data_IF_178114626300
#
_entry.id   IF_178114626300
#
_cell.length_a   1.000
_cell.length_b   1.000
_cell.length_c   1.000
_cell.angle_alpha   90.00
_cell.angle_beta   90.00
_cell.angle_gamma   90.00
#
_symmetry.space_group_name_H-M   'P 1'
#
loop_
_entity.id
_entity.type
_entity.pdbx_description
1 polymer ?
#
# COMPACT_ATOMS: atom_id res chain seq x y z
N UNK A 1 -16.36 7.86 -35.48
CA UNK A 1 -16.75 6.82 -34.50
C UNK A 1 -15.59 6.02 -33.79
N UNK A 2 -14.42 6.32 -34.63
CA UNK A 2 -13.19 5.88 -34.06
C UNK A 2 -12.31 6.37 -33.08
N UNK A 3 -12.55 7.95 -33.19
CA UNK A 3 -11.97 8.73 -32.20
C UNK A 3 -12.10 8.53 -30.72
N UNK A 4 -13.37 8.12 -30.00
CA UNK A 4 -13.98 7.72 -28.98
C UNK A 4 -13.62 6.76 -28.79
N UNK A 5 -13.48 5.69 -29.52
CA UNK A 5 -13.22 3.90 -29.09
C UNK A 5 -11.39 4.03 -28.64
N UNK A 6 -10.00 5.08 -29.56
CA UNK A 6 -9.55 5.38 -28.80
C UNK A 6 -9.17 5.82 -27.59
N UNK A 7 -10.13 7.00 -27.43
CA UNK A 7 -9.76 7.98 -26.37
C UNK A 7 -10.30 7.25 -24.85
N UNK A 8 -11.31 6.23 -25.31
CA UNK A 8 -11.63 4.84 -23.80
C UNK A 8 -10.81 4.01 -23.38
N UNK A 9 -9.70 3.86 -24.37
CA UNK A 9 -8.94 2.44 -24.62
C UNK A 9 -7.60 3.40 -23.82
N UNK A 10 -7.65 4.32 -24.32
CA UNK A 10 -6.33 5.39 -23.58
C UNK A 10 -6.44 5.19 -22.05
N UNK A 11 -7.69 5.86 -21.93
CA UNK A 11 -8.43 6.28 -20.24
C UNK A 11 -8.10 5.09 -19.54
N UNK A 12 -8.90 4.06 -20.00
CA UNK A 12 -8.45 2.77 -19.07
C UNK A 12 -7.24 2.31 -19.12
N UNK A 13 -6.31 2.77 -19.68
CA UNK A 13 -4.75 2.16 -19.64
C UNK A 13 -4.37 2.64 -18.62
N UNK A 14 -4.93 4.36 -18.83
CA UNK A 14 -3.72 5.28 -17.53
C UNK A 14 -4.67 5.22 -16.24
N UNK A 15 -6.07 4.43 -16.22
CA UNK A 15 -6.34 4.20 -15.21
C UNK A 15 -5.73 3.13 -14.50
N UNK A 16 -5.40 1.84 -15.12
CA UNK A 16 -5.03 0.65 -15.23
C UNK A 16 -3.11 1.39 -14.85
N UNK A 17 -2.95 1.99 -15.33
CA UNK A 17 -1.42 2.24 -14.96
C UNK A 17 -1.28 3.52 -13.49
N UNK A 18 -2.56 3.73 -12.84
CA UNK A 18 -2.28 4.90 -11.91
C UNK A 18 -2.53 3.79 -10.80
N UNK A 19 -3.76 2.84 -10.80
CA UNK A 19 -4.34 1.76 -9.57
C UNK A 19 -2.64 0.84 -9.28
N UNK A 20 -2.08 0.85 -10.79
CA UNK A 20 -0.56 -0.31 -10.55
C UNK A 20 0.29 0.63 -9.82
N UNK A 21 0.82 1.88 -9.92
CA UNK A 21 1.72 2.10 -9.66
C UNK A 21 1.42 2.63 -8.12
N UNK A 22 0.08 2.87 -7.33
CA UNK A 22 -0.42 3.35 -6.16
C UNK A 22 0.07 2.17 -5.27
N UNK A 23 -0.54 1.03 -6.09
CA UNK A 23 -0.77 -0.31 -5.05
C UNK A 23 0.79 -0.51 -5.19
N UNK A 24 1.97 -0.66 -6.35
CA UNK A 24 3.38 -1.12 -5.95
C UNK A 24 3.76 0.28 -4.83
N UNK A 25 3.17 1.70 -5.02
CA UNK A 25 3.77 2.26 -3.96
C UNK A 25 3.66 1.45 -2.20
N UNK A 26 2.07 1.27 -2.38
CA UNK A 26 1.65 0.87 -0.83
C UNK A 26 2.38 -0.69 -0.56
N UNK A 27 2.37 -1.28 -1.63
CA UNK A 27 3.30 -2.52 -1.11
C UNK A 27 4.86 -2.39 -0.91
N UNK A 28 5.32 -1.71 -1.67
CA UNK A 28 7.23 -1.97 -1.55
C UNK A 28 7.35 -0.60 -0.35
N UNK A 29 6.75 0.26 -0.73
CA UNK A 29 7.42 1.43 0.19
C UNK A 29 6.56 1.97 1.91
N UNK A 30 5.48 1.16 1.84
CA UNK A 30 4.59 0.91 3.36
C UNK A 30 4.76 -0.17 3.62
N UNK A 31 4.39 -1.30 2.82
CA UNK A 31 4.33 -2.40 3.37
C UNK A 31 5.75 -3.39 3.60
N UNK A 32 6.59 -3.22 2.78
CA UNK A 32 7.79 -4.10 2.43
C UNK A 32 8.75 -3.49 3.95
N UNK A 33 8.67 -2.40 3.78
CA UNK A 33 9.85 -1.52 4.30
C UNK A 33 9.33 -1.98 5.72
N UNK A 34 8.22 -1.39 5.87
CA UNK A 34 7.67 -1.05 7.68
C UNK A 34 7.90 -2.71 8.27
N UNK A 35 7.02 -3.67 7.25
CA UNK A 35 7.67 -5.01 8.20
C UNK A 35 8.73 -5.51 8.21
N UNK A 36 9.68 -5.30 7.13
CA UNK A 36 11.07 -5.89 7.36
C UNK A 36 12.18 -4.72 8.63
N UNK A 37 11.47 -3.74 8.72
CA UNK A 37 11.91 -2.67 10.00
C UNK A 37 11.16 -3.20 10.89
N UNK A 38 10.23 -3.77 11.11
CA UNK A 38 9.43 -4.17 12.51
C UNK A 38 10.33 -5.27 12.67
N UNK A 39 10.07 -6.14 11.72
CA UNK A 39 11.01 -7.66 11.74
C UNK A 39 12.32 -7.72 12.30
N UNK A 40 13.13 -6.46 11.61
CA UNK A 40 14.52 -6.51 12.34
C UNK A 40 14.69 -5.96 13.69
N UNK A 41 13.28 -4.79 14.18
CA UNK A 41 12.97 -4.13 15.49
C UNK A 41 13.15 -5.32 16.72
N UNK A 42 11.95 -6.62 16.40
CA UNK A 42 11.75 -7.51 17.26
C UNK A 42 12.67 -8.24 17.65
N UNK A 43 13.84 -8.57 16.47
CA UNK A 43 15.03 -9.40 16.80
C UNK A 43 16.26 -8.77 17.65
N UNK A 44 16.07 -7.43 17.39
CA UNK A 44 17.26 -6.67 17.90
C UNK A 44 17.03 -6.37 19.79
N UNK A 45 18.02 -6.96 20.90
CA UNK A 45 17.78 -6.57 22.52
C UNK A 45 17.78 -5.42 22.36
N UNK A 46 18.02 -4.24 21.53
CA UNK A 46 18.74 -3.03 21.41
C UNK A 46 17.00 -2.22 22.24
N UNK A 47 16.01 -2.83 21.48
CA UNK A 47 14.79 -1.73 21.37
C UNK A 47 13.74 -2.74 21.90
N UNK A 48 12.83 -1.75 22.34
CA UNK A 48 12.25 -2.56 23.07
C UNK A 48 11.13 -3.15 21.80
N UNK A 49 10.87 -4.31 22.29
CA UNK A 49 9.96 -5.63 20.93
C UNK A 49 8.60 -4.77 20.70
N UNK A 50 7.81 -4.36 21.50
CA UNK A 50 6.98 -3.74 21.05
C UNK A 50 6.82 -2.91 19.90
N UNK A 51 7.85 -1.91 19.86
CA UNK A 51 8.26 -0.71 18.88
C UNK A 51 7.93 -1.68 17.59
N UNK A 52 8.62 -3.11 17.23
CA UNK A 52 8.94 -3.86 16.36
C UNK A 52 7.58 -4.32 15.89
N UNK A 53 6.69 -4.99 16.83
CA UNK A 53 5.21 -5.01 16.13
C UNK A 53 4.72 -3.96 15.62
N UNK A 54 4.37 -2.44 16.40
CA UNK A 54 3.68 -1.30 16.10
C UNK A 54 4.26 -1.30 14.79
N UNK A 55 5.53 -1.34 13.93
CA UNK A 55 6.04 -1.23 12.66
C UNK A 55 5.70 -2.30 11.69
N UNK A 56 5.46 -3.87 11.99
CA UNK A 56 5.13 -4.89 11.45
C UNK A 56 3.94 -4.93 11.21
N UNK A 57 2.99 -4.96 11.99
CA UNK A 57 1.75 -5.44 12.12
C UNK A 57 1.03 -4.26 10.77
N UNK A 58 0.82 -3.28 11.02
CA UNK A 58 0.58 -1.88 10.11
C UNK A 58 1.02 -2.06 8.68
N UNK A 59 2.83 -2.70 8.54
CA UNK A 59 3.46 -3.00 6.94
C UNK A 59 2.98 -3.99 6.68
N UNK A 60 3.06 -5.48 6.88
CA UNK A 60 1.39 -6.75 6.95
C UNK A 60 0.19 -6.14 6.55
N UNK A 61 -0.95 -5.37 7.02
CA UNK A 61 -1.62 -4.52 6.23
C UNK A 61 -1.40 -4.00 5.35
N UNK A 62 -0.55 -2.88 5.02
CA UNK A 62 -0.30 -2.29 4.19
C UNK A 62 -0.22 -3.02 2.81
N UNK A 63 0.55 -3.86 2.75
CA UNK A 63 0.79 -5.32 1.51
C UNK A 63 -0.81 -5.43 1.29
N UNK A 64 -1.34 -5.94 1.86
CA UNK A 64 -3.04 -6.66 1.81
C UNK A 64 -3.60 -5.27 1.01
N UNK A 65 -3.27 -3.98 1.73
CA UNK A 65 -4.09 -2.99 1.25
C UNK A 65 -3.86 -3.09 -0.48
N UNK A 66 -2.49 -3.14 -0.99
CA UNK A 66 -2.11 -2.75 -1.42
C UNK A 66 -1.95 -3.82 -2.94
N UNK A 67 -1.96 -5.13 -2.20
CA UNK A 67 -2.44 -6.56 -3.57
C UNK A 67 -4.09 -6.39 -3.68
N UNK A 68 -4.99 -5.61 -2.52
CA UNK A 68 -6.24 -5.84 -3.10
C UNK A 68 -6.43 -4.36 -3.90
N UNK A 69 -5.93 -3.62 -3.65
CA UNK A 69 -6.23 -2.68 -4.91
C UNK A 69 -5.62 -3.13 -6.15
N UNK A 70 -4.49 -3.72 -6.44
CA UNK A 70 -3.93 -4.27 -7.42
C UNK A 70 -4.64 -5.27 -7.87
N UNK A 71 -5.85 -5.75 -7.58
CA UNK A 71 -6.77 -7.11 -8.29
C UNK A 71 -8.01 -6.05 -8.20
N UNK A 72 -8.52 -5.60 -7.42
CA UNK A 72 -10.09 -4.84 -7.38
C UNK A 72 -10.10 -3.45 -7.76
N UNK A 73 -8.63 -2.71 -8.32
CA UNK A 73 -8.80 -1.45 -8.74
C UNK A 73 -9.07 0.18 -7.47
N UNK A 74 -8.93 0.63 -8.10
CA UNK A 74 -8.91 1.99 -6.70
C UNK A 74 -10.61 2.21 -5.92
N UNK A 75 -9.96 1.64 -4.90
CA UNK A 75 -11.41 2.04 -3.85
C UNK A 75 -11.27 2.88 -3.06
N UNK A 76 -11.93 4.11 -2.73
CA UNK A 76 -11.78 5.36 -2.15
C UNK A 76 -12.33 4.83 -0.36
N UNK A 77 -12.54 3.66 -0.26
CA UNK A 77 -12.76 3.14 1.15
C UNK A 77 -11.38 2.63 1.84
N UNK A 78 -10.61 2.00 0.84
CA UNK A 78 -9.73 1.50 0.72
C UNK A 78 -8.38 2.78 1.12
N UNK A 79 -8.38 2.80 -0.18
CA UNK A 79 -7.00 4.01 0.00
C UNK A 79 -7.27 5.06 0.48
N UNK A 80 -8.52 5.60 0.94
CA UNK A 80 -8.68 7.14 1.95
C UNK A 80 -8.75 6.52 3.49
N UNK A 81 -9.33 5.68 3.61
CA UNK A 81 -9.39 5.41 5.04
C UNK A 81 -8.45 4.63 5.52
N UNK A 82 -8.32 3.48 4.94
CA UNK A 82 -7.96 2.32 5.65
C UNK A 82 -6.52 2.28 5.34
N UNK A 83 -5.92 2.57 4.57
CA UNK A 83 -4.38 3.31 4.16
C UNK A 83 -4.03 4.74 4.61
N UNK A 84 -5.19 5.24 5.30
CA UNK A 84 -4.76 6.70 6.10
C UNK A 84 -4.48 6.32 6.96
N UNK A 85 -5.18 5.76 8.22
CA UNK A 85 -5.35 5.00 9.42
C UNK A 85 -3.85 4.31 9.50
N UNK A 86 -3.49 3.48 8.37
CA UNK A 86 -2.19 2.60 8.74
C UNK A 86 -1.06 3.01 8.20
N UNK A 87 -1.10 4.07 7.73
CA UNK A 87 0.03 5.37 7.44
C UNK A 87 0.48 6.22 8.83
N UNK A 88 -0.56 6.41 9.53
CA UNK A 88 -0.89 7.48 10.28
C UNK A 88 -0.14 6.58 11.45
N UNK A 89 -0.16 5.29 11.83
CA UNK A 89 0.28 4.26 12.49
C UNK A 89 2.16 4.25 12.04
N UNK A 90 1.98 4.08 11.08
CA UNK A 90 3.65 3.99 10.50
C UNK A 90 4.35 5.59 10.46
N UNK A 91 3.41 6.80 10.96
CA UNK A 91 4.24 7.85 10.87
C UNK A 91 4.16 8.52 12.40
N UNK A 92 4.08 7.86 13.13
CA UNK A 92 3.69 8.49 14.72
C UNK A 92 5.51 8.19 15.28
#
# INVERSE_FOLDING_TARGET
AGESGIALRVSELMEQIDVGLSSMLIIVFFGFTFASYGAALIQSDSFHMAYGWIALVPGIVAIGIGVYQAIGGLSTVITTYAFAGVASVLNL
#
